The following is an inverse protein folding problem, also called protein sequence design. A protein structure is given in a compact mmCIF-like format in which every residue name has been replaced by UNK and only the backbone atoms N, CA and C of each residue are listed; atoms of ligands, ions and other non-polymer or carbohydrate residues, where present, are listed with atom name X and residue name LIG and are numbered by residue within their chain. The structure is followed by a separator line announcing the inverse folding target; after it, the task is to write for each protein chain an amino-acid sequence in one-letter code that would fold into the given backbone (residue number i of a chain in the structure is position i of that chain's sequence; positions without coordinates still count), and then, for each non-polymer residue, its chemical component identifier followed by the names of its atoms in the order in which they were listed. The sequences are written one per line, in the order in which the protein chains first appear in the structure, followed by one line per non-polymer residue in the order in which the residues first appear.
data_IF_821017073246
#
_entry.id   IF_821017073246
#
_cell.length_a   1.000
_cell.length_b   1.000
_cell.length_c   1.000
_cell.angle_alpha   90.00
_cell.angle_beta   90.00
_cell.angle_gamma   90.00
#
_symmetry.space_group_name_H-M   'P 1'
#
loop_
_entity.id
_entity.type
_entity.pdbx_description
1 polymer ?
#
# COMPACT_ATOMS: atom_id res chain seq x y z
N UNK A 1 17.72 31.04 -17.02
CA UNK A 1 17.96 29.87 -17.50
C UNK A 1 18.97 28.80 -17.51
N UNK A 2 20.07 29.38 -16.92
CA UNK A 2 21.21 28.40 -16.97
C UNK A 2 21.52 27.70 -15.46
N UNK A 3 20.31 27.85 -14.03
CA UNK A 3 20.10 27.48 -13.25
C UNK A 3 19.31 26.30 -12.67
N UNK A 4 18.40 25.64 -13.81
CA UNK A 4 17.45 25.10 -13.83
C UNK A 4 18.01 23.77 -14.21
N UNK A 5 19.31 23.74 -15.06
CA UNK A 5 19.93 22.46 -15.24
C UNK A 5 21.15 21.48 -14.18
N UNK A 6 21.43 22.95 -13.05
CA UNK A 6 22.18 22.01 -12.51
C UNK A 6 21.37 21.31 -11.02
N UNK A 7 20.39 21.29 -11.23
CA UNK A 7 19.41 20.61 -10.31
C UNK A 7 19.78 21.57 -8.45
N UNK A 8 20.80 22.37 -8.68
CA UNK A 8 20.95 23.25 -7.57
C UNK A 8 20.05 24.77 -7.17
N UNK A 9 19.18 24.82 -8.36
CA UNK A 9 18.48 26.16 -7.76
C UNK A 9 17.66 25.79 -6.56
N UNK A 10 17.52 26.80 -5.87
CA UNK A 10 16.46 26.84 -5.28
C UNK A 10 15.13 26.24 -5.58
N UNK A 11 14.25 25.26 -4.78
CA UNK A 11 12.57 24.48 -5.40
C UNK A 11 12.05 25.67 -5.52
N UNK A 12 11.81 26.65 -4.32
CA UNK A 12 11.03 28.00 -4.57
C UNK A 12 10.94 29.23 -5.79
N UNK A 13 12.35 29.22 -6.17
CA UNK A 13 12.62 30.03 -7.74
C UNK A 13 11.79 29.36 -8.93
N UNK A 14 12.04 27.81 -8.69
CA UNK A 14 11.69 26.64 -10.23
C UNK A 14 10.48 26.75 -9.88
N UNK A 15 9.67 26.83 -9.16
CA UNK A 15 8.29 26.84 -9.20
C UNK A 15 7.23 27.84 -9.39
N UNK A 16 8.14 29.03 -9.21
CA UNK A 16 7.69 30.27 -9.96
C UNK A 16 6.99 30.05 -11.32
N UNK A 17 8.26 29.53 -11.84
CA UNK A 17 8.12 29.30 -13.06
C UNK A 17 7.43 28.38 -13.91
N UNK A 18 7.06 27.40 -13.13
CA UNK A 18 5.72 26.65 -13.13
C UNK A 18 4.55 27.15 -12.90
N UNK A 19 4.49 27.94 -11.52
CA UNK A 19 3.21 28.85 -11.58
C UNK A 19 2.81 29.35 -13.14
N UNK A 20 3.45 30.16 -13.21
CA UNK A 20 3.28 31.14 -14.44
C UNK A 20 2.59 30.18 -15.97
N UNK A 21 3.18 29.05 -15.76
CA UNK A 21 2.70 27.67 -16.79
C UNK A 21 1.18 26.88 -16.86
N UNK A 22 0.92 28.11 -15.32
CA UNK A 22 -0.85 27.20 -15.03
C UNK A 22 -1.62 28.26 -15.33
N UNK A 23 -1.01 29.69 -15.49
CA UNK A 23 -2.14 30.52 -16.09
C UNK A 23 -3.31 30.16 -16.87
N UNK A 24 -4.20 30.88 -17.33
CA UNK A 24 -5.06 30.18 -18.23
C UNK A 24 -5.07 31.34 -19.81
N UNK A 25 -4.86 30.44 -20.34
CA UNK A 25 -6.07 30.94 -21.87
C UNK A 25 -6.70 29.94 -21.92
N UNK A 26 -8.32 30.52 -22.46
CA UNK A 26 -9.12 29.73 -22.26
C UNK A 26 -9.85 28.60 -23.56
N UNK A 27 -8.87 28.95 -24.57
CA UNK A 27 -8.75 28.73 -25.42
C UNK A 27 -8.27 27.16 -26.03
N UNK A 28 -7.80 26.81 -25.31
CA UNK A 28 -6.63 25.56 -25.13
C UNK A 28 -7.35 24.30 -25.31
N UNK A 29 -6.50 23.45 -26.27
CA UNK A 29 -7.24 22.10 -26.84
C UNK A 29 -7.05 21.53 -25.40
N UNK A 30 -7.56 20.18 -25.28
CA UNK A 30 -7.82 19.42 -24.37
C UNK A 30 -6.39 18.96 -23.53
N UNK A 31 -5.73 18.75 -24.77
CA UNK A 31 -4.23 17.74 -24.28
C UNK A 31 -3.40 19.09 -23.31
N UNK A 32 -3.43 20.05 -24.15
CA UNK A 32 -2.81 21.40 -22.94
C UNK A 32 -3.38 21.24 -21.86
N UNK A 33 -4.97 21.60 -21.60
CA UNK A 33 -5.85 21.17 -19.82
C UNK A 33 -4.79 20.05 -19.83
N UNK A 34 -4.27 19.36 -20.01
CA UNK A 34 -4.41 17.84 -18.91
C UNK A 34 -2.80 18.05 -18.68
N UNK A 35 -2.03 18.25 -19.60
CA UNK A 35 -0.21 19.32 -19.10
C UNK A 35 -0.72 20.34 -17.98
N UNK A 36 -1.86 21.10 -17.90
CA UNK A 36 -1.89 22.09 -17.45
C UNK A 36 -1.87 21.47 -15.91
N UNK A 37 -2.76 20.85 -16.12
CA UNK A 37 -3.48 19.86 -14.44
C UNK A 37 -1.75 19.11 -13.73
N UNK A 38 -1.56 18.85 -15.03
CA UNK A 38 0.06 17.62 -14.41
C UNK A 38 0.68 18.76 -13.87
N UNK A 39 1.23 19.74 -14.55
CA UNK A 39 1.85 21.04 -14.10
C UNK A 39 1.21 21.37 -12.66
N UNK A 40 0.13 21.73 -12.43
CA UNK A 40 -0.72 22.23 -11.05
C UNK A 40 -0.18 21.30 -10.11
N UNK A 41 -0.33 19.74 -10.16
CA UNK A 41 0.15 18.94 -9.72
C UNK A 41 1.49 18.71 -9.08
N UNK A 42 2.47 19.16 -9.84
CA UNK A 42 3.94 19.24 -9.51
C UNK A 42 4.60 20.42 -8.95
N UNK A 43 3.84 21.73 -9.04
CA UNK A 43 3.82 23.02 -8.27
C UNK A 43 3.13 22.61 -6.53
N UNK A 44 2.02 21.88 -6.54
CA UNK A 44 1.64 21.63 -5.15
C UNK A 44 2.38 20.86 -4.57
N UNK A 45 2.87 19.52 -4.76
CA UNK A 45 3.84 18.69 -4.63
C UNK A 45 5.16 19.53 -3.90
N UNK A 46 5.62 20.68 -4.95
CA UNK A 46 6.75 21.41 -4.78
C UNK A 46 6.73 22.33 -3.47
N UNK A 47 5.63 22.92 -3.05
CA UNK A 47 4.84 23.49 -1.93
C UNK A 47 4.85 22.60 -1.09
N UNK A 48 4.44 21.55 -0.82
CA UNK A 48 4.22 20.31 0.45
C UNK A 48 5.29 19.94 0.59
N UNK A 49 6.68 19.87 -0.18
CA UNK A 49 7.88 19.73 0.24
C UNK A 49 8.93 21.13 0.98
N UNK A 50 8.37 22.30 0.34
CA UNK A 50 8.83 23.14 1.07
C UNK A 50 8.29 23.39 2.04
N UNK A 51 7.13 23.45 2.75
CA UNK A 51 6.25 23.21 3.32
C UNK A 51 7.41 22.51 4.75
N UNK A 52 7.90 21.27 4.42
CA UNK A 52 8.49 20.47 5.29
C UNK A 52 10.26 20.69 5.45
N UNK A 53 10.95 21.12 3.92
CA UNK A 53 12.42 21.50 3.96
C UNK A 53 12.58 22.57 3.24
N UNK A 54 12.78 24.02 4.23
CA UNK A 54 12.17 25.09 3.29
C UNK A 54 13.97 25.51 2.81
N UNK A 55 14.90 24.44 2.74
CA UNK A 55 15.68 24.39 2.14
C UNK A 55 16.28 23.78 0.93
N UNK A 56 15.24 22.94 0.43
CA UNK A 56 14.99 22.33 -1.03
C UNK A 56 15.03 23.07 -2.22
N UNK A 57 15.95 21.65 -3.16
CA UNK A 57 16.70 22.17 -4.16
C UNK A 57 15.46 21.64 -5.55
N UNK A 58 15.27 22.37 -6.72
CA UNK A 58 15.05 21.91 -7.80
C UNK A 58 15.45 20.12 -8.16
N UNK A 59 16.78 19.61 -7.59
CA UNK A 59 17.23 18.34 -7.68
C UNK A 59 16.74 17.64 -6.62
N UNK A 60 16.66 17.91 -5.57
CA UNK A 60 16.08 16.74 -4.34
C UNK A 60 14.42 17.13 -4.43
N UNK A 61 13.96 17.74 -5.44
CA UNK A 61 12.50 17.78 -5.44
C UNK A 61 12.03 16.56 -6.74
N UNK A 62 13.59 16.32 -7.76
CA UNK A 62 13.16 15.86 -8.98
C UNK A 62 13.23 14.07 -8.45
N UNK A 63 14.20 14.34 -7.30
CA UNK A 63 14.63 12.99 -6.93
C UNK A 63 13.81 12.05 -5.73
N UNK A 64 12.86 13.05 -5.20
CA UNK A 64 11.94 12.75 -4.10
C UNK A 64 10.60 12.50 -4.97
N UNK A 65 10.36 12.99 -6.07
CA UNK A 65 9.31 12.60 -7.07
C UNK A 65 9.29 11.78 -7.68
N UNK A 66 10.78 11.26 -8.14
CA UNK A 66 11.10 9.71 -8.73
C UNK A 66 11.14 8.68 -7.42
N UNK A 67 11.21 9.23 -6.54
CA UNK A 67 10.91 8.25 -5.74
C UNK A 67 10.07 7.84 -5.00
N UNK A 68 9.14 8.80 -5.24
CA UNK A 68 7.57 9.15 -4.65
C UNK A 68 6.56 8.02 -5.96
N UNK A 69 6.62 8.49 -7.27
CA UNK A 69 6.83 7.52 -8.36
C UNK A 69 7.05 6.04 -8.28
N UNK A 70 8.11 5.94 -7.88
CA UNK A 70 8.65 4.60 -7.51
C UNK A 70 8.05 3.77 -6.83
N UNK A 71 7.20 4.20 -6.18
CA UNK A 71 6.38 3.74 -4.83
C UNK A 71 5.78 2.48 -5.08
N UNK A 72 5.60 1.58 -6.35
CA UNK A 72 5.10 0.55 -7.08
C UNK A 72 6.59 -0.33 -6.68
N UNK A 73 7.76 -0.51 -6.61
CA UNK A 73 8.97 -1.12 -5.89
C UNK A 73 9.00 -1.68 -4.72
N UNK A 74 8.58 -0.40 -3.57
CA UNK A 74 8.31 -1.16 -1.85
C UNK A 74 7.19 -1.92 -1.72
N UNK A 75 8.16 -2.76 -1.49
CA UNK A 75 7.09 -4.25 -0.87
C UNK A 75 6.27 -3.84 0.04
N UNK A 76 4.82 -3.69 0.42
CA UNK A 76 3.76 -4.40 1.56
C UNK A 76 4.51 -4.95 2.53
N UNK A 77 4.39 -4.73 3.65
CA UNK A 77 5.06 -5.66 5.28
C UNK A 77 6.27 -5.27 5.46
N UNK A 78 7.27 -4.61 5.21
CA UNK A 78 8.58 -3.65 5.82
C UNK A 78 8.42 -3.42 6.96
N UNK A 79 9.09 -2.94 7.82
CA UNK A 79 9.14 -1.95 9.22
C UNK A 79 9.23 -0.31 8.57
N UNK A 80 7.89 -0.49 8.39
CA UNK A 80 6.96 1.30 7.95
C UNK A 80 5.55 1.11 7.74
N UNK A 81 5.13 2.32 8.07
CA UNK A 81 3.88 2.61 7.42
C UNK A 81 3.57 2.28 5.72
N UNK A 82 2.59 2.02 5.12
CA UNK A 82 2.06 2.08 4.37
C UNK A 82 1.11 2.83 4.30
N UNK A 83 1.19 4.40 3.17
CA UNK A 83 0.24 4.76 2.83
C UNK A 83 -0.06 4.66 1.21
N UNK A 84 -1.63 4.58 1.28
CA UNK A 84 -2.47 3.99 0.18
C UNK A 84 -3.25 4.62 -0.30
N UNK A 85 -3.86 4.40 -1.39
CA UNK A 85 -5.03 5.13 -1.82
C UNK A 85 -5.82 3.75 -1.56
N UNK A 86 -7.27 4.10 -1.99
CA UNK A 86 -8.22 3.00 -1.54
C UNK A 86 -8.16 2.05 -2.48
N UNK A 87 -7.68 2.34 -3.70
CA UNK A 87 -7.66 1.41 -4.34
C UNK A 87 -6.57 0.79 -4.46
N UNK A 88 -5.59 1.28 -4.37
CA UNK A 88 -4.37 0.51 -4.35
C UNK A 88 -4.12 -0.62 -2.87
N UNK A 89 -4.69 -0.06 -1.96
CA UNK A 89 -5.25 -1.34 -0.64
C UNK A 89 -6.14 -2.53 -0.79
N UNK A 90 -6.80 -2.80 -2.58
CA UNK A 90 -7.14 -3.98 -2.69
C UNK A 90 -6.59 -5.20 -2.38
N UNK A 91 -7.01 -6.09 -2.27
CA UNK A 91 -6.60 -7.73 -1.60
C UNK A 91 -5.31 -7.68 -0.15
N UNK A 92 -5.15 -6.25 0.14
CA UNK A 92 -3.95 -6.12 1.16
C UNK A 92 -4.75 -5.98 2.37
N UNK A 93 -4.29 -6.18 3.75
CA UNK A 93 -4.73 -6.57 4.77
C UNK A 93 -4.27 -5.64 5.90
N UNK A 94 -4.24 -5.18 6.65
CA UNK A 94 -3.30 -4.34 8.25
C UNK A 94 -3.97 -5.39 9.48
N UNK A 95 -2.80 -5.15 10.51
CA UNK A 95 -4.00 -5.60 11.44
C UNK A 95 -4.52 -3.79 12.16
N UNK A 96 -4.30 -2.45 11.59
CA UNK A 96 -4.44 -1.41 12.11
C UNK A 96 -4.60 -0.60 11.14
N UNK A 97 -5.78 0.29 10.60
CA UNK A 97 -5.94 1.02 9.08
C UNK A 97 -6.42 2.22 9.81
N UNK A 98 -5.70 3.30 9.07
CA UNK A 98 -6.08 4.40 9.21
C UNK A 98 -6.88 5.08 8.10
N UNK A 99 -8.24 5.20 7.97
CA UNK A 99 -9.01 6.31 6.91
C UNK A 99 -8.82 7.34 7.20
N UNK A 100 -8.39 8.65 6.16
CA UNK A 100 -7.88 10.27 6.53
C UNK A 100 -8.64 10.52 5.83
N UNK A 101 -9.28 11.86 5.94
CA UNK A 101 -10.33 12.55 4.88
C UNK A 101 -11.59 12.12 4.62
N UNK A 102 -12.19 11.06 5.43
CA UNK A 102 -13.88 10.84 5.16
C UNK A 102 -14.28 12.20 5.48
N UNK A 103 -14.13 12.94 4.72
CA UNK A 103 -15.61 14.29 4.70
C UNK A 103 -16.03 14.36 3.30
N UNK A 104 -17.30 14.78 3.58
CA UNK A 104 -18.46 15.35 2.15
C UNK A 104 -17.64 16.14 1.47
N UNK A 105 -17.78 15.92 0.20
CA UNK A 105 -17.24 15.67 -1.45
C UNK A 105 -15.79 15.14 -1.42
N UNK A 106 -14.89 14.69 -0.90
CA UNK A 106 -13.49 13.94 -0.66
C UNK A 106 -13.81 12.47 -0.83
N UNK A 107 -14.93 11.49 0.68
CA UNK A 107 -15.29 10.41 0.28
C UNK A 107 -17.04 10.20 1.20
N UNK A 108 -17.79 10.34 0.06
CA UNK A 108 -18.13 10.09 -1.20
C UNK A 108 -17.29 11.58 -1.90
N UNK A 109 -16.56 11.26 -3.23
CA UNK A 109 -15.95 12.37 -4.08
C UNK A 109 -17.28 13.23 -4.81
N UNK A 110 -17.03 14.73 -4.52
CA UNK A 110 -18.64 15.46 -4.64
C UNK A 110 -18.98 14.88 -6.60
N UNK A 111 -17.97 14.44 -6.94
CA UNK A 111 -18.76 14.29 -8.56
C UNK A 111 -18.86 13.10 -8.71
N UNK A 112 -19.47 12.24 -7.84
CA UNK A 112 -20.14 10.94 -7.76
C UNK A 112 -21.60 11.29 -7.78
N UNK A 113 -22.39 11.99 -9.02
CA UNK A 113 -23.44 12.35 -8.66
C UNK A 113 -24.98 11.14 -8.98
N UNK A 114 -24.28 10.24 -10.10
CA UNK A 114 -25.31 9.49 -10.00
C UNK A 114 -25.09 8.46 -9.51
N UNK A 115 -26.13 7.24 -9.45
CA UNK A 115 -26.39 6.62 -8.28
C UNK A 115 -25.34 5.54 -8.59
N UNK A 116 -25.09 4.92 -10.04
CA UNK A 116 -23.85 4.00 -9.90
C UNK A 116 -22.77 4.39 -9.74
N UNK A 117 -22.26 5.96 -9.85
CA UNK A 117 -20.96 6.36 -9.40
C UNK A 117 -20.89 6.06 -7.41
N UNK A 118 -21.49 6.85 -6.75
CA UNK A 118 -21.97 6.54 -6.07
C UNK A 118 -21.89 5.48 -5.20
N UNK A 119 -22.44 4.28 -5.91
CA UNK A 119 -22.21 2.61 -5.17
C UNK A 119 -20.90 2.14 -5.19
N UNK A 120 -20.34 2.68 -6.22
CA UNK A 120 -18.46 2.56 -6.58
C UNK A 120 -18.22 3.10 -5.93
N UNK A 121 -18.39 4.27 -5.08
CA UNK A 121 -17.22 5.18 -4.25
C UNK A 121 -17.73 4.39 -2.61
N UNK A 122 -18.85 3.87 -2.34
CA UNK A 122 -19.76 3.10 -1.32
C UNK A 122 -18.74 1.69 -1.51
N UNK A 123 -18.10 0.79 -2.40
CA UNK A 123 -17.95 -0.03 -2.47
C UNK A 123 -16.36 0.19 -2.08
N UNK A 124 -16.12 1.27 -2.87
CA UNK A 124 -14.76 1.29 -2.41
C UNK A 124 -14.38 1.66 -0.67
N UNK A 125 -15.27 2.26 -0.12
CA UNK A 125 -15.12 3.25 0.92
C UNK A 125 -15.48 1.26 1.48
N UNK A 126 -16.14 0.89 1.66
CA UNK A 126 -16.56 -0.79 2.25
C UNK A 126 -15.38 -1.43 2.20
N UNK A 127 -14.29 -1.52 0.75
CA UNK A 127 -13.12 -2.32 0.65
C UNK A 127 -12.20 -1.87 1.43
N UNK A 128 -12.01 -0.20 1.76
CA UNK A 128 -11.14 0.57 2.58
C UNK A 128 -11.54 0.19 4.46
N UNK A 129 -12.39 0.40 4.31
CA UNK A 129 -12.85 -0.47 5.84
C UNK A 129 -12.38 -1.32 6.39
N UNK A 130 -12.75 -2.53 5.35
CA UNK A 130 -12.56 -4.40 5.51
C UNK A 130 -11.02 -4.52 5.37
N UNK A 131 -10.01 -3.46 5.20
CA UNK A 131 -8.89 -3.93 4.89
C UNK A 131 -7.83 -3.89 6.61
N UNK A 132 -9.12 -3.53 7.53
CA UNK A 132 -8.61 -3.56 8.93
C UNK A 132 -9.19 -5.23 9.26
N UNK A 133 -7.74 -5.44 9.94
CA UNK A 133 -8.02 -7.24 10.88
C UNK A 133 -8.35 -6.63 12.05
N UNK A 134 -8.35 -5.88 12.83
CA UNK A 134 -8.00 -5.53 14.16
C UNK A 134 -8.92 -4.45 14.79
N UNK A 135 -7.99 -3.52 13.92
CA UNK A 135 -8.53 -1.76 14.42
C UNK A 135 -8.55 -0.98 13.25
N UNK A 136 -10.45 -0.20 13.44
CA UNK A 136 -10.21 0.68 12.08
C UNK A 136 -10.25 2.41 12.82
N UNK A 137 -9.36 3.24 12.18
CA UNK A 137 -9.46 4.73 12.72
C UNK A 137 -9.81 5.26 11.70
N UNK A 138 -11.39 6.49 12.06
CA UNK A 138 -11.92 6.77 11.04
C UNK A 138 -11.51 8.53 11.29
N UNK A 139 -10.63 9.47 10.91
CA UNK A 139 -10.77 11.00 10.93
C UNK A 139 -11.20 11.72 9.31
N UNK A 140 -11.80 12.60 10.05
CA UNK A 140 -11.94 13.50 9.07
C UNK A 140 -11.67 15.42 9.39
N UNK A 141 -11.39 16.28 9.00
CA UNK A 141 -10.87 17.63 9.02
C UNK A 141 -11.97 18.87 8.75
N UNK A 142 -12.27 19.85 9.96
CA UNK A 142 -13.23 20.88 10.03
C UNK A 142 -13.10 21.56 9.26
N UNK A 143 -11.11 22.17 8.63
CA UNK A 143 -11.01 22.32 7.65
C UNK A 143 -9.58 22.01 6.91
N UNK A 144 -9.67 21.91 5.66
CA UNK A 144 -8.98 21.59 4.77
C UNK A 144 -8.06 22.83 4.13
N UNK A 145 -6.61 23.00 4.23
CA UNK A 145 -6.57 24.02 2.78
C UNK A 145 -5.87 22.83 1.47
N UNK A 146 -6.07 23.46 0.42
CA UNK A 146 -5.14 22.64 -0.39
C UNK A 146 -4.96 24.35 -1.11
N UNK A 147 -3.50 23.92 -1.42
CA UNK A 147 -2.08 25.05 -1.96
C UNK A 147 -2.85 26.60 -0.82
N UNK A 148 -3.33 27.70 -1.33
CA UNK A 148 -3.57 28.81 -0.93
C UNK A 148 -5.21 29.04 0.06
N UNK A 149 -5.83 28.01 -0.84
CA UNK A 149 -7.33 27.98 -0.32
C UNK A 149 -7.64 26.79 0.57
N UNK A 150 -7.95 27.26 1.55
CA UNK A 150 -9.01 26.99 2.89
C UNK A 150 -10.47 26.82 2.83
N UNK A 151 -10.75 25.61 2.41
CA UNK A 151 -12.23 25.13 2.36
C UNK A 151 -12.47 24.80 3.71
N UNK A 152 -14.31 25.11 4.43
CA UNK A 152 -14.75 24.54 5.52
C UNK A 152 -15.16 23.27 4.63
N UNK A 153 -14.57 22.06 5.87
CA UNK A 153 -15.09 20.42 5.41
C UNK A 153 -16.38 19.96 6.34
N UNK A 154 -17.19 19.07 6.05
CA UNK A 154 -17.75 18.23 6.96
C UNK A 154 -17.55 17.13 6.96
N UNK A 155 -18.17 16.49 7.97
CA UNK A 155 -18.11 14.83 8.50
C UNK A 155 -18.87 14.21 7.04
N UNK A 156 -18.63 13.28 6.69
CA UNK A 156 -19.06 12.22 5.47
C UNK A 156 -20.51 11.81 6.28
N UNK A 157 -21.56 11.81 5.57
CA UNK A 157 -22.72 10.82 6.25
C UNK A 157 -22.02 9.40 6.02
N UNK A 158 -21.47 8.64 5.70
CA UNK A 158 -20.93 7.20 5.67
C UNK A 158 -20.03 6.83 7.03
N UNK A 159 -19.63 8.23 7.94
CA UNK A 159 -19.33 7.57 9.19
C UNK A 159 -20.41 7.55 10.10
N UNK A 160 -21.75 8.15 10.12
CA UNK A 160 -22.91 7.64 10.61
C UNK A 160 -23.28 5.93 10.23
N UNK A 161 -22.96 5.57 9.17
CA UNK A 161 -23.45 4.22 8.80
C UNK A 161 -22.75 3.58 9.50
N UNK A 162 -21.26 3.83 9.48
CA UNK A 162 -20.31 2.55 9.83
C UNK A 162 -20.49 2.72 11.81
N UNK A 163 -21.06 4.04 12.38
CA UNK A 163 -21.14 3.79 13.70
C UNK A 163 -22.61 3.85 14.11
N UNK A 164 -23.45 3.08 13.20
CA UNK A 164 -24.86 2.45 13.65
C UNK A 164 -24.60 1.06 13.49
N UNK A 165 -23.47 0.85 12.44
CA UNK A 165 -22.97 -0.37 12.49
C UNK A 165 -22.51 -0.91 13.42
N UNK A 166 -21.42 -0.15 14.00
CA UNK A 166 -20.65 0.08 15.11
C UNK A 166 -21.64 -0.30 16.45
N UNK A 167 -23.04 0.24 16.89
CA UNK A 167 -23.41 0.19 17.98
C UNK A 167 -24.85 -0.88 17.51
N UNK A 168 -24.90 -1.78 16.46
CA UNK A 168 -25.47 -2.86 16.55
C UNK A 168 -25.81 -3.83 17.42
N UNK A 169 -26.64 -4.47 18.04
CA UNK A 169 -26.31 -6.02 18.88
C UNK A 169 -25.55 -6.84 18.46
N UNK A 170 -25.89 -7.49 17.21
CA UNK A 170 -24.96 -8.37 16.96
C UNK A 170 -23.52 -8.08 16.36
N UNK A 171 -22.92 -6.78 16.09
CA UNK A 171 -21.34 -6.83 15.89
C UNK A 171 -21.18 -6.45 17.22
N UNK A 172 -22.19 -5.53 18.56
CA UNK A 172 -21.19 -5.80 20.07
C UNK A 172 -21.09 -7.02 20.38
N UNK A 173 -22.12 -8.04 20.13
CA UNK A 173 -22.09 -9.68 20.82
C UNK A 173 -20.90 -10.18 20.08
N UNK A 174 -20.59 -10.08 18.59
CA UNK A 174 -19.28 -10.73 17.84
C UNK A 174 -18.55 -10.11 18.49
N UNK A 175 -18.16 -9.17 18.49
CA UNK A 175 -16.61 -8.16 19.05
C UNK A 175 -17.10 -8.49 20.60
N UNK A 176 -17.85 -8.54 21.44
CA UNK A 176 -17.80 -9.12 22.87
C UNK A 176 -17.15 -10.87 23.06
N UNK A 177 -17.93 -11.39 22.50
CA UNK A 177 -17.45 -12.91 22.11
C UNK A 177 -15.61 -13.60 21.34
N UNK A 178 -15.28 -12.44 20.17
CA UNK A 178 -14.13 -12.28 19.97
C UNK A 178 -12.61 -11.91 20.93
N UNK A 179 -13.40 -11.05 22.31
CA UNK A 179 -12.22 -10.59 22.75
C UNK A 179 -12.47 -11.12 24.02
N UNK A 180 -13.65 -11.86 24.16
CA UNK A 180 -13.12 -13.29 25.77
C UNK A 180 -12.68 -14.13 24.69
N UNK A 181 -12.34 -14.68 23.61
CA UNK A 181 -11.67 -15.86 22.92
C UNK A 181 -10.20 -15.45 23.11
N UNK A 182 -9.69 -14.07 23.17
CA UNK A 182 -8.64 -13.77 23.31
C UNK A 182 -7.69 -13.51 24.64
N UNK A 183 -9.08 -13.19 25.24
CA UNK A 183 -8.42 -13.18 26.74
C UNK A 183 -7.90 -14.28 27.80
N UNK A 184 -8.84 -16.07 27.00
CA UNK A 184 -9.07 -16.75 27.06
C UNK A 184 -7.66 -18.01 26.71
N UNK A 185 -7.18 -17.50 25.64
CA UNK A 185 -5.28 -17.45 25.29
C UNK A 185 -4.38 -17.12 26.45
N UNK A 186 -3.95 -17.96 27.00
CA UNK A 186 -3.01 -17.68 27.68
C UNK A 186 -1.81 -16.48 26.77
N UNK A 187 -1.31 -15.40 27.12
CA UNK A 187 -0.49 -14.52 26.96
C UNK A 187 0.91 -14.76 26.56
N UNK A 188 1.45 -14.55 25.22
CA UNK A 188 3.15 -14.35 25.48
C UNK A 188 3.67 -13.09 24.54
N UNK A 189 4.39 -12.39 24.98
CA UNK A 189 4.42 -11.01 24.57
C UNK A 189 4.98 -10.82 22.89
N UNK A 190 4.78 -9.73 22.16
CA UNK A 190 5.76 -9.52 20.60
C UNK A 190 6.80 -9.91 21.03
N UNK A 191 7.23 -10.26 20.01
CA UNK A 191 9.37 -10.29 19.53
C UNK A 191 8.82 -9.91 18.13
N UNK A 192 9.38 -8.72 17.91
CA UNK A 192 10.10 -7.75 17.02
C UNK A 192 11.52 -7.74 17.26
N UNK A 193 12.86 -7.93 16.58
CA UNK A 193 13.95 -8.01 16.73
C UNK A 193 15.09 -8.85 16.75
N UNK A 194 15.96 -9.19 16.12
CA UNK A 194 17.59 -9.44 16.67
C UNK A 194 18.23 -10.55 15.77
N UNK A 195 18.83 -10.38 15.25
CA UNK A 195 20.10 -11.62 14.16
C UNK A 195 20.68 -12.07 15.15
N UNK A 196 20.66 -13.56 15.26
CA UNK A 196 22.33 -14.12 15.31
C UNK A 196 21.87 -15.95 15.22
N UNK A 197 22.90 -16.40 14.72
CA UNK A 197 23.27 -17.83 14.27
C UNK A 197 22.52 -18.80 14.48
N UNK A 198 22.05 -19.69 13.10
CA UNK A 198 21.89 -21.31 13.20
C UNK A 198 20.19 -21.45 13.22
N UNK A 199 19.71 -22.69 12.16
CA UNK A 199 20.25 -23.98 12.01
C UNK A 199 20.20 -24.44 10.72
N UNK A 200 19.98 -25.38 10.37
CA UNK A 200 19.85 -26.31 9.14
C UNK A 200 18.79 -25.45 7.99
N UNK A 201 17.57 -25.22 8.30
CA UNK A 201 16.30 -25.19 7.83
C UNK A 201 17.14 -23.50 6.63
N UNK A 202 17.78 -22.77 7.48
CA UNK A 202 18.26 -21.86 6.73
C UNK A 202 19.47 -22.18 5.53
N UNK A 203 19.68 -23.00 5.57
CA UNK A 203 20.23 -23.79 4.23
C UNK A 203 18.92 -24.32 3.09
N UNK A 204 17.80 -24.73 3.67
CA UNK A 204 17.06 -24.69 2.45
C UNK A 204 16.15 -23.81 2.48
N UNK A 205 15.88 -23.08 3.05
CA UNK A 205 15.10 -21.46 2.83
C UNK A 205 16.32 -20.81 1.63
N UNK A 206 17.86 -20.84 1.81
CA UNK A 206 18.47 -20.03 1.00
C UNK A 206 18.69 -20.44 -0.58
N UNK A 207 18.20 -22.06 -0.39
CA UNK A 207 18.46 -23.08 -1.59
C UNK A 207 16.54 -22.47 -2.50
N UNK A 208 16.02 -22.49 -1.71
CA UNK A 208 14.09 -22.00 -1.97
C UNK A 208 14.37 -20.71 -2.90
N UNK A 209 14.87 -19.77 -2.04
CA UNK A 209 15.60 -18.08 -2.58
C UNK A 209 16.62 -18.22 -3.73
N UNK A 210 17.39 -19.13 -3.38
CA UNK A 210 18.37 -18.67 -4.80
C UNK A 210 17.57 -19.57 -6.27
N UNK A 211 16.67 -20.66 -5.82
CA UNK A 211 15.63 -21.14 -7.29
C UNK A 211 14.75 -20.33 -7.34
N UNK A 212 14.00 -19.58 -6.62
CA UNK A 212 12.85 -18.93 -7.12
C UNK A 212 13.47 -17.39 -7.74
N UNK A 213 14.98 -16.98 -7.28
CA UNK A 213 15.47 -16.22 -8.23
C UNK A 213 15.77 -16.17 -9.71
N UNK A 214 16.57 -17.39 -9.64
CA UNK A 214 16.76 -17.88 -11.18
C UNK A 214 15.30 -18.05 -11.87
N UNK A 215 14.71 -18.91 -11.17
CA UNK A 215 13.45 -19.03 -12.64
C UNK A 215 12.79 -18.04 -12.72
N UNK A 216 12.38 -16.81 -11.65
CA UNK A 216 12.05 -15.38 -12.13
C UNK A 216 12.83 -14.69 -13.11
N UNK A 217 14.56 -14.81 -12.84
CA UNK A 217 15.01 -14.34 -14.12
C UNK A 217 14.92 -14.89 -15.21
N UNK A 218 14.68 -16.27 -15.60
CA UNK A 218 14.27 -17.11 -16.57
C UNK A 218 13.17 -16.21 -17.14
N UNK A 219 12.04 -16.10 -16.30
CA UNK A 219 10.43 -15.98 -16.79
C UNK A 219 10.79 -14.55 -16.61
N UNK A 220 11.94 -13.50 -16.86
CA UNK A 220 11.28 -12.28 -16.69
C UNK A 220 10.26 -11.42 -16.30
N UNK A 221 10.39 -11.93 -14.66
CA UNK A 221 9.26 -11.11 -13.73
C UNK A 221 10.15 -11.18 -12.32
N UNK A 222 9.25 -10.53 -11.89
CA UNK A 222 10.03 -10.33 -10.35
C UNK A 222 9.47 -11.85 -9.23
N UNK A 223 10.75 -11.82 -8.14
CA UNK A 223 10.81 -13.00 -7.79
C UNK A 223 9.28 -13.58 -7.10
N UNK A 224 8.43 -12.80 -6.37
CA UNK A 224 7.45 -12.98 -5.42
C UNK A 224 6.16 -13.40 -6.84
N UNK A 225 6.50 -13.02 -7.61
CA UNK A 225 5.17 -13.56 -8.79
C UNK A 225 5.45 -15.25 -8.53
N UNK A 226 6.25 -15.26 -8.71
CA UNK A 226 6.95 -16.99 -8.42
C UNK A 226 5.99 -17.68 -7.54
N UNK A 227 6.88 -17.14 -6.06
CA UNK A 227 6.49 -17.79 -4.86
C UNK A 227 6.81 -16.26 -3.77
N UNK A 228 6.23 -15.94 -2.94
CA UNK A 228 6.22 -14.75 -1.79
C UNK A 228 7.21 -15.13 -0.79
N UNK A 229 7.69 -14.91 -0.12
CA UNK A 229 8.64 -15.16 0.85
C UNK A 229 8.24 -15.84 1.91
N UNK A 230 6.90 -15.66 2.67
CA UNK A 230 6.23 -16.12 3.25
C UNK A 230 6.28 -17.76 3.22
N UNK A 231 5.44 -18.30 1.77
CA UNK A 231 5.12 -19.00 0.85
C UNK A 231 6.57 -19.55 1.15
N UNK A 232 7.66 -18.87 0.86
CA UNK A 232 9.07 -20.09 0.89
C UNK A 232 9.18 -20.68 2.48
N UNK A 233 8.73 -19.73 3.16
CA UNK A 233 9.14 -20.10 4.41
C UNK A 233 8.24 -20.98 5.29
N UNK A 234 7.09 -21.19 4.74
CA UNK A 234 5.91 -22.19 5.46
C UNK A 234 6.57 -23.34 4.57
N UNK A 235 6.96 -23.62 3.15
CA UNK A 235 7.41 -24.49 2.56
C UNK A 235 8.82 -25.13 3.52
N UNK A 236 9.47 -24.43 3.85
CA UNK A 236 10.94 -24.89 4.41
C UNK A 236 10.51 -25.27 5.98
N UNK A 237 9.62 -24.52 6.47
CA UNK A 237 9.21 -24.57 7.82
C UNK A 237 8.27 -26.49 8.00
N UNK A 238 7.40 -26.57 6.42
CA UNK A 238 5.91 -27.78 6.61
C UNK A 238 7.02 -28.60 5.55
N UNK A 239 8.47 -29.02 5.45
CA UNK A 239 8.67 -29.59 4.41
C UNK A 239 7.73 -30.85 3.61
N UNK A 240 7.22 -30.33 2.43
CA UNK A 240 6.37 -31.41 2.22
C UNK A 240 6.69 -32.44 1.21
N UNK A 241 6.25 -33.47 1.23
CA UNK A 241 6.74 -34.52 0.65
C UNK A 241 5.81 -35.02 -1.08
N UNK A 242 4.81 -34.41 -0.56
CA UNK A 242 4.14 -34.36 -2.15
C UNK A 242 3.63 -33.67 -2.72
N UNK A 243 3.00 -33.80 -3.95
CA UNK A 243 2.15 -32.39 -4.47
C UNK A 243 0.53 -32.10 -3.39
N UNK A 244 0.01 -33.12 -3.27
CA UNK A 244 -1.24 -33.10 -1.99
C UNK A 244 -0.65 -31.91 -0.46
N UNK A 245 0.55 -32.38 -0.18
CA UNK A 245 1.14 -31.52 1.58
C UNK A 245 1.50 -29.78 0.70
N UNK A 246 1.90 -29.54 -0.78
CA UNK A 246 2.14 -28.26 -1.24
C UNK A 246 0.69 -27.87 -1.26
N UNK A 247 -0.49 -28.38 -1.98
CA UNK A 247 -1.70 -27.69 -1.73
C UNK A 247 -2.21 -27.44 -0.39
N UNK A 248 -1.76 -27.57 1.11
CA UNK A 248 -2.52 -27.26 1.95
C UNK A 248 -1.38 -26.05 2.36
N UNK A 249 -0.40 -25.38 1.96
CA UNK A 249 0.03 -24.41 2.26
C UNK A 249 -0.33 -22.89 1.89
N UNK A 250 -0.32 -22.10 2.42
CA UNK A 250 -0.82 -20.89 2.09
C UNK A 250 -0.01 -20.12 1.03
N UNK A 251 -0.81 -19.60 -0.46
CA UNK A 251 -0.11 -19.43 -1.36
C UNK A 251 0.45 -20.20 -2.44
N UNK A 252 0.09 -21.63 -2.66
CA UNK A 252 0.34 -22.45 -3.07
C UNK A 252 -0.89 -22.89 -4.13
N UNK A 253 -1.22 -22.73 -5.27
CA UNK A 253 -2.58 -22.98 -5.58
C UNK A 253 -2.35 -24.02 -6.60
N UNK A 254 -3.26 -25.12 -7.49
CA UNK A 254 -2.88 -25.98 -8.13
C UNK A 254 -1.91 -25.67 -9.70
N UNK A 255 -2.47 -24.39 -10.26
CA UNK A 255 -1.81 -24.30 -10.93
C UNK A 255 -0.11 -23.84 -10.77
N UNK A 256 -0.27 -23.32 -9.61
CA UNK A 256 1.52 -23.31 -8.69
C UNK A 256 1.60 -24.74 -8.87
N UNK A 257 1.37 -25.71 -8.49
CA UNK A 257 1.36 -27.09 -8.02
C UNK A 257 1.89 -27.83 -9.70
N UNK A 258 1.15 -27.53 -10.49
CA UNK A 258 1.30 -28.02 -11.58
C UNK A 258 2.31 -27.66 -12.02
N UNK A 259 2.74 -26.05 -12.35
CA UNK A 259 3.76 -25.41 -12.49
C UNK A 259 5.29 -25.53 -11.86
N UNK A 260 5.40 -25.53 -10.80
CA UNK A 260 6.63 -25.49 -9.91
C UNK A 260 6.70 -27.13 -8.99
N UNK A 261 5.69 -27.55 -8.65
CA UNK A 261 5.57 -28.18 -7.54
C UNK A 261 7.29 -29.46 -8.15
N UNK A 262 6.98 -29.72 -9.06
CA UNK A 262 8.46 -30.92 -9.00
C UNK A 262 9.26 -30.55 -8.63
N UNK A 263 9.99 -28.72 -9.39
CA UNK A 263 11.26 -28.37 -8.87
C UNK A 263 11.32 -28.02 -7.10
N UNK A 264 10.07 -27.84 -6.36
CA UNK A 264 10.23 -27.46 -5.08
C UNK A 264 9.97 -28.75 -4.20
N UNK A 265 9.81 -30.43 -4.81
CA UNK A 265 9.74 -31.25 -4.39
C UNK A 265 11.16 -31.76 -4.10
N UNK A 266 11.69 -31.56 -5.44
CA UNK A 266 13.03 -32.09 -5.84
C UNK A 266 14.50 -30.83 -4.67
N UNK A 267 14.36 -30.09 -4.52
CA UNK A 267 14.94 -28.99 -3.65
C UNK A 267 14.79 -29.28 -2.11
N UNK A 268 13.36 -30.00 -2.00
CA UNK A 268 12.84 -30.57 -0.38
C UNK A 268 13.93 -32.01 -0.66
N UNK A 269 14.32 -32.40 -1.11
CA UNK A 269 14.56 -34.12 -1.22
C UNK A 269 16.07 -33.63 -0.68
N UNK A 270 16.66 -33.21 -1.90
CA UNK A 270 18.18 -32.68 -1.62
C UNK A 270 18.76 -32.09 -0.08
N UNK A 271 17.53 -31.69 0.24
CA UNK A 271 18.26 -31.07 1.99
C UNK A 271 17.26 -31.96 2.92
N UNK A 272 16.83 -33.00 2.84
CA UNK A 272 16.34 -34.09 3.55
C UNK A 272 17.03 -35.17 3.90
N UNK A 273 18.21 -35.58 2.65
CA UNK A 273 18.88 -36.82 3.20
C UNK A 273 20.20 -36.52 3.61
N UNK A 274 20.59 -35.49 4.85
CA UNK A 274 21.29 -34.95 5.43
C UNK A 274 21.10 -34.47 7.30
#
# INVERSE_FOLDING_TARGET
MAGLESGRAPLATALVDLELMTETDDDQPAAEADRRANIGALVRLGHDLLAVDPGATAGSFVEWARASAATDQFGHGGDAVDILTFHAAKGLEWPVVHLAGIEDGLVPIGHAKRDGELAEERRLFYVACTRAENELRISWAEQRTFGTRSMNRSRSSWIDDVELANASPQFIAARTAANRARERSPLGPSRRAGRSAGPPDSALLGALKQWRTATAKGAKVPAYVIFADATLEAVAAAKPLTHNDLLRLSGIGPVKVERYGAALLEILREHTDT
#
